data_IF_507246900944
#
_entry.id   IF_507246900944
#
_cell.length_a   1.000
_cell.length_b   1.000
_cell.length_c   1.000
_cell.angle_alpha   90.00
_cell.angle_beta   90.00
_cell.angle_gamma   90.00
#
_symmetry.space_group_name_H-M   'P 1'
#
loop_
_entity.id
_entity.type
_entity.pdbx_description
1 polymer ?
#
# COMPACT_ATOMS: atom_id res chain seq x y z
N UNK A 1 -20.88 -32.90 12.43
CA UNK A 1 -20.39 -31.81 11.49
C UNK A 1 -18.65 -31.78 11.56
N UNK A 2 -18.06 -32.97 10.83
CA UNK A 2 -16.53 -32.90 10.79
C UNK A 2 -15.90 -31.49 10.96
N UNK A 3 -15.20 -31.02 11.48
CA UNK A 3 -14.21 -29.61 11.63
C UNK A 3 -13.46 -29.84 10.56
N UNK A 4 -13.62 -29.69 9.76
CA UNK A 4 -12.49 -29.72 8.00
C UNK A 4 -11.37 -29.09 8.89
N UNK A 5 -10.22 -29.04 9.43
CA UNK A 5 -9.12 -29.23 9.72
C UNK A 5 -8.60 -27.94 9.11
N UNK A 6 -8.45 -26.96 9.56
CA UNK A 6 -7.87 -25.89 8.34
C UNK A 6 -6.40 -26.35 7.96
N UNK A 7 -6.47 -26.66 6.48
CA UNK A 7 -5.05 -26.56 6.10
C UNK A 7 -4.36 -25.25 5.87
N UNK A 8 -3.25 -24.80 7.02
CA UNK A 8 -2.53 -23.58 6.75
C UNK A 8 -1.03 -23.64 5.83
N UNK A 9 -0.85 -24.82 5.61
CA UNK A 9 0.24 -25.18 4.66
C UNK A 9 -0.30 -24.42 3.47
N UNK A 10 -1.52 -24.71 3.10
CA UNK A 10 -1.67 -24.20 1.59
C UNK A 10 -2.00 -23.32 1.52
N UNK A 11 -2.48 -22.37 2.47
CA UNK A 11 -2.49 -20.72 2.83
C UNK A 11 -1.57 -20.24 1.74
N UNK A 12 0.07 -20.57 1.81
CA UNK A 12 0.82 -19.99 1.44
C UNK A 12 1.47 -20.55 -0.02
N UNK A 13 1.03 -21.76 -0.06
CA UNK A 13 0.94 -22.34 -1.45
C UNK A 13 0.63 -21.48 -2.72
N UNK A 14 1.61 -21.40 -4.18
CA UNK A 14 1.27 -20.81 -5.00
C UNK A 14 1.47 -21.59 -5.99
N UNK A 15 0.85 -21.68 -7.12
CA UNK A 15 1.38 -22.99 -8.37
C UNK A 15 2.21 -21.93 -9.17
N UNK A 16 3.27 -21.95 -9.33
CA UNK A 16 3.67 -21.34 -10.91
C UNK A 16 3.26 -21.50 -11.76
N UNK A 17 2.78 -20.39 -12.90
CA UNK A 17 2.10 -20.44 -13.91
C UNK A 17 2.71 -21.09 -15.17
N UNK A 18 4.45 -20.96 -15.10
CA UNK A 18 4.98 -21.51 -15.86
C UNK A 18 5.25 -22.94 -16.07
N UNK A 19 6.49 -23.37 -14.53
CA UNK A 19 6.70 -24.70 -14.32
C UNK A 19 5.34 -25.39 -14.05
N UNK A 20 4.07 -24.91 -13.54
CA UNK A 20 3.13 -25.75 -12.73
C UNK A 20 3.54 -26.28 -11.38
N UNK A 21 4.96 -26.17 -10.73
CA UNK A 21 5.58 -26.28 -9.37
C UNK A 21 4.54 -25.61 -8.50
N UNK A 22 4.53 -26.49 -7.46
CA UNK A 22 3.85 -25.69 -5.97
C UNK A 22 5.11 -24.79 -5.59
N UNK A 23 5.04 -23.60 -5.08
CA UNK A 23 6.41 -22.93 -4.06
C UNK A 23 5.71 -22.63 -3.32
N UNK A 24 6.01 -22.41 -2.19
CA UNK A 24 5.37 -22.04 -1.00
C UNK A 24 5.99 -20.90 -0.62
N UNK A 25 5.21 -19.46 -0.51
CA UNK A 25 5.50 -18.55 -0.16
C UNK A 25 5.58 -18.20 1.28
N UNK A 26 6.62 -17.76 1.99
CA UNK A 26 6.93 -17.89 3.33
C UNK A 26 6.35 -16.49 4.05
N UNK A 27 5.46 -15.86 4.56
CA UNK A 27 5.72 -14.57 5.37
C UNK A 27 6.68 -14.82 6.44
N UNK A 28 7.17 -13.33 6.57
CA UNK A 28 8.33 -13.20 7.73
C UNK A 28 8.17 -11.92 7.97
N UNK A 29 9.60 -11.45 8.33
CA UNK A 29 9.40 -9.92 9.11
C UNK A 29 9.62 -9.06 7.65
N UNK A 30 9.96 -9.44 6.67
CA UNK A 30 10.21 -8.37 5.90
C UNK A 30 9.34 -8.51 4.73
N UNK A 31 8.07 -9.51 4.61
CA UNK A 31 7.24 -9.47 3.73
C UNK A 31 6.14 -9.81 4.30
N UNK A 32 4.97 -9.85 3.52
CA UNK A 32 3.37 -10.63 4.26
C UNK A 32 3.23 -11.27 2.59
N UNK A 33 2.23 -12.17 2.39
CA UNK A 33 1.64 -13.06 1.62
C UNK A 33 -0.05 -12.72 1.78
N UNK A 34 -0.38 -12.24 0.25
CA UNK A 34 -1.84 -11.59 0.58
C UNK A 34 -2.62 -12.34 -1.06
N UNK A 35 -3.89 -12.46 -0.61
CA UNK A 35 -4.80 -12.94 -1.79
C UNK A 35 -5.10 -11.73 -3.04
N UNK A 36 -4.65 -11.85 -4.36
CA UNK A 36 -4.54 -10.86 -5.30
C UNK A 36 -6.28 -10.17 -5.40
N UNK A 37 -6.97 -10.96 -4.77
CA UNK A 37 -8.11 -9.90 -4.94
C UNK A 37 -8.49 -8.95 -3.40
N UNK A 38 -7.86 -9.51 -2.52
CA UNK A 38 -8.18 -8.78 -1.41
C UNK A 38 -7.13 -7.21 -1.69
N UNK A 39 -6.33 -7.20 -2.15
CA UNK A 39 -5.34 -6.53 -2.47
C UNK A 39 -5.49 -5.39 -3.72
N UNK A 40 -6.69 -5.77 -4.71
CA UNK A 40 -6.72 -5.09 -6.02
C UNK A 40 -8.44 -4.15 -5.89
N UNK A 41 -9.61 -5.22 -4.65
CA UNK A 41 -10.46 -5.03 -4.36
C UNK A 41 -10.72 -3.47 -3.71
N UNK A 42 -9.71 -3.03 -3.07
CA UNK A 42 -9.46 -1.97 -2.31
C UNK A 42 -10.35 -2.16 -0.82
N UNK A 43 -9.63 -3.43 -0.26
CA UNK A 43 -10.40 -3.59 1.14
C UNK A 43 -9.61 -2.71 2.02
N UNK A 44 -8.24 -2.21 1.94
CA UNK A 44 -7.46 -1.09 2.81
C UNK A 44 -6.97 -0.45 1.75
N UNK A 45 -7.68 1.16 2.15
CA UNK A 45 -7.67 2.25 1.41
C UNK A 45 -7.26 3.41 2.21
N UNK A 46 -6.40 4.63 1.93
CA UNK A 46 -6.07 6.17 2.61
C UNK A 46 -7.55 6.27 3.51
N UNK A 47 -6.80 6.67 5.18
CA UNK A 47 -7.64 7.98 5.92
C UNK A 47 -8.09 8.56 5.25
N UNK A 48 -9.30 9.12 5.21
CA UNK A 48 -10.26 10.05 4.38
C UNK A 48 -9.96 11.43 5.90
N UNK A 49 -9.21 12.63 5.96
CA UNK A 49 -8.65 13.52 6.50
C UNK A 49 -9.88 14.07 7.61
N UNK A 50 -11.03 14.20 6.50
CA UNK A 50 -12.69 14.59 6.92
C UNK A 50 -13.45 13.80 8.42
N UNK A 51 -12.69 12.65 7.80
CA UNK A 51 -13.36 11.46 8.78
C UNK A 51 -12.31 11.16 10.57
N UNK A 52 -11.01 12.17 10.39
CA UNK A 52 -10.39 12.05 11.57
C UNK A 52 -11.16 12.82 12.88
N UNK A 53 -12.17 13.96 12.63
CA UNK A 53 -12.97 15.04 13.39
C UNK A 53 -14.62 14.26 13.60
N UNK A 54 -14.59 13.27 12.73
CA UNK A 54 -15.79 12.93 12.90
C UNK A 54 -15.92 11.27 13.52
N UNK A 55 -16.90 11.30 14.71
CA UNK A 55 -16.84 10.01 15.64
C UNK A 55 -17.70 9.64 14.98
N UNK A 56 -17.96 9.24 13.62
CA UNK A 56 -19.26 8.61 13.32
C UNK A 56 -18.33 7.35 12.22
N UNK A 57 -17.53 6.69 12.61
CA UNK A 57 -17.16 5.86 11.51
C UNK A 57 -18.49 4.78 11.14
N UNK A 58 -19.05 5.14 10.01
CA UNK A 58 -20.27 4.97 9.80
C UNK A 58 -19.68 3.35 8.52
N UNK A 59 -20.59 2.46 8.90
CA UNK A 59 -20.45 1.53 8.15
C UNK A 59 -20.76 1.52 6.77
N UNK A 60 -20.10 1.03 5.96
CA UNK A 60 -20.65 2.02 3.97
C UNK A 60 -20.36 0.90 3.54
N UNK A 61 -21.02 0.61 2.48
CA UNK A 61 -20.80 -0.50 1.23
C UNK A 61 -19.93 -0.37 0.25
N UNK A 62 -19.29 -0.85 -0.33
CA UNK A 62 -18.41 0.00 -1.11
C UNK A 62 -18.47 -1.52 -2.15
N UNK A 63 -19.05 -1.07 -3.87
CA UNK A 63 -19.07 -2.02 -4.61
C UNK A 63 -17.81 -2.13 -5.74
N UNK A 64 -17.21 -2.89 -5.53
CA UNK A 64 -15.63 -3.42 -6.31
C UNK A 64 -16.22 -4.29 -7.49
N UNK A 65 -16.94 -4.26 -8.12
CA UNK A 65 -17.56 -5.12 -9.28
C UNK A 65 -16.86 -5.18 -10.56
N UNK A 66 -16.30 -3.82 -10.70
CA UNK A 66 -15.63 -3.28 -11.92
C UNK A 66 -14.19 -3.88 -11.95
N UNK A 67 -13.61 -3.81 -10.43
CA UNK A 67 -12.24 -4.54 -10.57
C UNK A 67 -12.39 -5.94 -10.49
N UNK A 68 -13.88 -6.75 -9.91
CA UNK A 68 -13.83 -8.25 -9.76
C UNK A 68 -13.39 -8.25 -11.33
N UNK A 69 -13.78 -7.81 -12.46
CA UNK A 69 -14.28 -8.58 -13.61
C UNK A 69 -12.81 -8.61 -14.17
N UNK A 70 -11.98 -8.37 -13.84
CA UNK A 70 -10.26 -8.25 -13.86
C UNK A 70 -9.30 -9.48 -13.29
N UNK A 71 -10.42 -10.15 -12.26
CA UNK A 71 -9.31 -11.11 -11.57
C UNK A 71 -9.97 -12.43 -12.36
N UNK A 72 -8.74 -13.19 -11.94
CA UNK A 72 -9.07 -14.65 -12.56
C UNK A 72 -10.09 -15.25 -11.47
N UNK A 73 -10.08 -15.20 -10.14
CA UNK A 73 -11.41 -15.05 -9.49
C UNK A 73 -12.66 -15.25 -9.94
N UNK A 74 -12.82 -14.35 -10.39
CA UNK A 74 -14.65 -14.06 -11.20
C UNK A 74 -14.90 -14.86 -12.24
N UNK A 75 -13.44 -15.20 -12.80
CA UNK A 75 -13.50 -15.96 -14.56
C UNK A 75 -13.41 -17.86 -13.60
N UNK A 76 -13.20 -17.53 -13.01
CA UNK A 76 -13.10 -19.27 -12.76
C UNK A 76 -14.26 -19.64 -11.75
N UNK A 77 -14.47 -18.77 -11.08
CA UNK A 77 -15.83 -19.02 -10.11
C UNK A 77 -17.33 -18.70 -10.78
N UNK A 78 -17.05 -18.03 -11.44
CA UNK A 78 -18.26 -17.01 -12.46
C UNK A 78 -19.26 -15.83 -11.01
N UNK A 79 -18.43 -15.58 -10.45
CA UNK A 79 -18.69 -14.51 -9.46
C UNK A 79 -18.81 -12.94 -10.26
N UNK A 80 -19.86 -12.30 -10.20
CA UNK A 80 -20.29 -11.13 -11.11
C UNK A 80 -20.45 -9.93 -10.40
N UNK A 81 -20.53 -10.04 -9.03
CA UNK A 81 -20.45 -9.10 -8.18
C UNK A 81 -19.88 -8.91 -6.87
N UNK A 82 -19.14 -7.98 -6.44
CA UNK A 82 -18.42 -8.08 -5.19
C UNK A 82 -18.90 -6.47 -4.42
N UNK A 83 -19.23 -6.85 -3.03
CA UNK A 83 -19.41 -5.77 -2.21
C UNK A 83 -18.95 -6.07 -0.79
N UNK A 84 -18.06 -4.76 -0.61
CA UNK A 84 -17.36 -4.65 0.57
C UNK A 84 -18.10 -4.00 1.85
N UNK A 85 -18.68 -4.86 2.87
CA UNK A 85 -19.58 -4.02 3.79
C UNK A 85 -18.84 -3.81 5.31
N UNK A 86 -18.76 -2.55 5.55
CA UNK A 86 -17.98 -2.25 7.09
C UNK A 86 -17.62 -1.38 7.14
N UNK A 87 -17.08 -1.11 8.05
CA UNK A 87 -15.97 -0.01 8.61
C UNK A 87 -14.66 0.27 7.68
N UNK A 88 -14.33 1.77 6.91
CA UNK A 88 -13.54 2.10 6.18
C UNK A 88 -12.12 1.54 6.89
N UNK A 89 -11.32 0.53 6.08
CA UNK A 89 -9.86 0.00 6.68
C UNK A 89 -8.87 0.98 6.45
N UNK A 90 -7.92 1.55 7.28
CA UNK A 90 -7.25 2.11 6.52
C UNK A 90 -5.56 1.13 6.62
N UNK A 91 -4.27 1.70 5.76
CA UNK A 91 -3.22 1.31 5.61
C UNK A 91 -2.56 1.52 6.84
N UNK A 92 -2.40 2.63 7.25
CA UNK A 92 -1.82 2.61 8.66
C UNK A 92 -1.74 1.99 9.96
N UNK A 93 -2.86 1.71 10.24
CA UNK A 93 -3.25 0.65 11.45
C UNK A 93 -3.61 -0.49 10.91
N UNK A 94 -4.92 -0.62 10.07
CA UNK A 94 -5.84 -2.01 9.92
C UNK A 94 -4.63 -3.04 9.29
N UNK A 95 -4.16 -2.07 7.70
CA UNK A 95 -3.27 -3.36 7.12
C UNK A 95 -2.27 -4.21 7.99
N UNK A 96 -1.59 -2.68 9.04
CA UNK A 96 -0.78 -3.41 9.52
C UNK A 96 -1.08 -4.24 10.40
N UNK A 97 -2.30 -4.45 11.20
CA UNK A 97 -3.18 -5.39 12.72
C UNK A 97 -3.52 -6.78 10.86
N UNK A 98 -3.92 -6.34 9.79
CA UNK A 98 -4.17 -7.61 9.18
C UNK A 98 -2.84 -8.29 8.59
N UNK A 99 -1.69 -8.03 8.79
CA UNK A 99 -0.72 -8.49 8.78
C UNK A 99 -0.05 -9.05 9.56
N UNK A 100 -0.33 -8.90 10.80
CA UNK A 100 0.22 -9.55 12.33
C UNK A 100 -1.06 -10.26 12.44
N UNK A 101 -2.37 -10.44 12.09
CA UNK A 101 -3.23 -11.79 12.11
C UNK A 101 -2.41 -12.63 10.94
N UNK A 102 -2.45 -12.34 10.14
CA UNK A 102 -1.81 -13.48 8.89
C UNK A 102 -0.34 -14.42 9.41
N UNK A 103 0.35 -13.58 9.85
CA UNK A 103 1.84 -13.54 10.70
C UNK A 103 1.61 -14.75 12.17
N UNK A 104 0.31 -14.35 12.37
CA UNK A 104 -0.08 -14.84 13.36
C UNK A 104 -0.28 -16.27 13.25
N UNK A 105 -1.05 -16.67 12.14
CA UNK A 105 -1.35 -17.88 11.72
C UNK A 105 -0.10 -18.93 10.81
N UNK A 106 0.76 -17.78 9.95
CA UNK A 106 1.86 -18.16 9.69
C UNK A 106 3.15 -18.86 10.45
N UNK A 107 3.14 -17.82 11.86
CA UNK A 107 4.30 -18.43 12.49
C UNK A 107 4.07 -19.63 13.27
N UNK A 108 2.70 -19.66 14.02
CA UNK A 108 2.23 -20.37 15.24
C UNK A 108 1.63 -21.50 14.78
N UNK A 109 1.83 -22.09 13.66
CA UNK A 109 0.87 -23.23 13.15
C UNK A 109 0.75 -24.38 14.39
N UNK A 110 1.86 -24.61 14.97
CA UNK A 110 1.69 -25.50 16.02
C UNK A 110 0.82 -25.32 17.01
N UNK A 111 0.59 -23.86 17.48
CA UNK A 111 -0.31 -23.41 18.14
C UNK A 111 -1.78 -23.14 17.58
N UNK A 112 -2.12 -23.41 16.85
CA UNK A 112 -3.35 -23.55 16.22
C UNK A 112 -4.22 -24.21 16.42
N UNK A 113 -5.28 -24.71 16.80
CA UNK A 113 -6.35 -24.77 17.21
C UNK A 113 -7.51 -25.30 16.30
N UNK A 114 -7.74 -26.18 15.48
CA UNK A 114 -8.85 -25.90 14.25
C UNK A 114 -8.85 -24.15 13.44
N UNK A 115 -9.75 -23.67 13.83
CA UNK A 115 -9.75 -22.18 12.49
C UNK A 115 -8.88 -21.26 13.73
N UNK A 116 -8.61 -21.10 15.00
CA UNK A 116 -7.87 -20.66 16.60
C UNK A 116 -6.67 -20.14 16.57
N UNK A 117 -5.56 -19.16 16.76
CA UNK A 117 -4.24 -18.95 17.02
C UNK A 117 -4.83 -18.04 18.36
N UNK A 118 -3.66 -18.82 19.56
CA UNK A 118 -3.65 -17.74 21.05
C UNK A 118 -1.95 -17.51 20.89
N UNK A 119 -2.12 -16.20 21.30
CA UNK A 119 -0.27 -15.78 21.49
C UNK A 119 -0.74 -14.15 22.76
N UNK A 120 0.70 -13.99 22.94
CA UNK A 120 0.41 -13.01 24.13
C UNK A 120 0.74 -11.58 22.96
N UNK A 121 -0.15 -10.42 23.98
CA UNK A 121 -0.77 -9.30 23.17
C UNK A 121 0.89 -8.65 22.19
N UNK A 122 2.03 -8.55 22.94
CA UNK A 122 3.21 -7.87 22.74
C UNK A 122 3.81 -8.52 21.41
N UNK A 123 3.46 -10.70 21.41
CA UNK A 123 4.04 -10.85 20.44
C UNK A 123 3.40 -10.30 19.12
N UNK A 124 1.95 -10.57 19.23
CA UNK A 124 0.98 -10.13 18.37
C UNK A 124 1.35 -9.01 18.04
N UNK A 125 1.64 -7.26 18.69
CA UNK A 125 2.13 -6.33 18.37
C UNK A 125 3.24 -6.22 17.17
N UNK A 126 4.36 -7.39 18.07
CA UNK A 126 5.48 -7.29 16.60
C UNK A 126 5.23 -7.90 15.42
N UNK A 127 4.33 -8.87 15.40
CA UNK A 127 3.66 -8.94 13.75
C UNK A 127 3.04 -8.20 13.65
N UNK A 128 2.55 -7.08 13.66
CA UNK A 128 1.87 -6.38 13.41
C UNK A 128 2.82 -4.93 12.91
N UNK A 129 4.24 -5.64 13.23
CA UNK A 129 5.12 -4.45 12.81
C UNK A 129 5.19 -3.17 13.64
N UNK A 130 4.49 -2.84 14.79
CA UNK A 130 4.60 -2.29 16.00
C UNK A 130 5.68 -1.74 16.69
N UNK A 131 6.58 -1.15 17.06
CA UNK A 131 8.08 -1.43 17.82
C UNK A 131 7.84 -1.42 19.28
N UNK A 132 8.14 -1.76 19.54
CA UNK A 132 8.12 -2.52 21.40
C UNK A 132 8.29 -1.68 22.45
N UNK A 133 9.34 -0.29 21.99
CA UNK A 133 9.17 0.54 22.72
C UNK A 133 7.83 1.43 22.96
N UNK A 134 7.60 1.07 22.48
CA UNK A 134 5.77 1.96 22.57
C UNK A 134 5.60 1.38 23.81
N UNK A 135 4.36 2.11 24.98
CA UNK A 135 4.31 1.86 25.91
C UNK A 135 2.55 0.96 25.42
N UNK A 136 2.25 -0.57 26.56
CA UNK A 136 1.03 -1.11 26.13
C UNK A 136 0.07 -0.70 25.99
N UNK A 137 0.05 -0.06 26.79
CA UNK A 137 -1.45 1.55 26.75
C UNK A 137 -1.75 1.65 25.18
N UNK A 138 -0.63 2.64 24.59
CA UNK A 138 -1.16 2.76 23.63
C UNK A 138 -0.72 2.06 22.36
N UNK A 139 -0.07 1.00 22.59
CA UNK A 139 -0.86 -0.18 21.38
C UNK A 139 -1.93 -0.61 21.32
N UNK A 140 -2.65 -0.97 22.49
CA UNK A 140 -4.16 -1.22 22.87
C UNK A 140 -5.02 -0.81 22.47
N UNK A 141 -4.61 1.07 22.54
CA UNK A 141 -5.66 2.29 21.55
C UNK A 141 -5.84 1.82 20.43
N UNK A 142 -4.48 1.53 19.52
CA UNK A 142 -4.57 1.64 18.41
C UNK A 142 -4.63 -0.08 18.08
N UNK A 143 -4.32 -1.25 18.27
CA UNK A 143 -4.91 -2.61 17.48
C UNK A 143 -6.34 -2.50 18.13
N UNK A 144 -6.70 -2.57 19.59
CA UNK A 144 -8.04 -3.00 19.38
C UNK A 144 -8.70 -2.03 19.12
N UNK A 145 -9.25 -0.97 18.31
CA UNK A 145 -9.93 -0.68 17.53
C UNK A 145 -10.05 -1.33 15.97
N UNK A 146 -8.42 -1.43 15.78
CA UNK A 146 -8.38 -2.01 14.49
C UNK A 146 -9.09 -3.43 14.44
N UNK A 147 -9.04 -4.00 15.15
CA UNK A 147 -9.31 -5.65 15.47
C UNK A 147 -10.90 -5.30 15.28
N UNK A 148 -11.57 -4.71 15.66
CA UNK A 148 -13.00 -4.24 15.78
C UNK A 148 -13.52 -3.86 14.39
N UNK A 149 -12.62 -2.51 13.74
CA UNK A 149 -12.87 -2.76 12.40
C UNK A 149 -12.86 -4.03 11.29
N UNK A 150 -11.54 -4.38 11.25
CA UNK A 150 -11.25 -5.97 10.86
C UNK A 150 -12.60 -6.66 11.23
N UNK A 151 -12.95 -7.60 12.36
CA UNK A 151 -13.88 -8.37 12.66
C UNK A 151 -15.18 -7.98 12.23
N UNK A 152 -15.16 -6.39 11.83
CA UNK A 152 -16.96 -5.94 11.25
C UNK A 152 -16.82 -5.73 10.02
N UNK A 153 -16.01 -6.32 9.10
CA UNK A 153 -15.78 -6.50 7.75
C UNK A 153 -15.95 -7.35 7.50
N UNK A 154 -17.22 -7.55 5.84
CA UNK A 154 -17.66 -8.74 5.36
C UNK A 154 -17.39 -8.08 3.90
N UNK A 155 -16.96 -9.33 3.05
CA UNK A 155 -16.96 -9.59 2.02
C UNK A 155 -17.88 -10.40 1.18
N UNK A 156 -18.67 -9.94 0.00
CA UNK A 156 -19.27 -10.87 -0.69
C UNK A 156 -19.25 -10.76 -1.86
N UNK A 157 -19.13 -11.98 -2.49
CA UNK A 157 -19.07 -12.65 -3.81
C UNK A 157 -20.39 -12.91 -4.37
N UNK A 158 -21.26 -12.52 -5.10
CA UNK A 158 -22.42 -12.58 -6.05
C UNK A 158 -22.02 -13.10 -7.41
N UNK A 159 -23.11 -14.27 -8.08
CA UNK A 159 -23.29 -14.36 -9.40
C UNK A 159 -24.55 -13.62 -9.68
N UNK A 160 -24.84 -13.59 -10.59
CA UNK A 160 -25.91 -12.74 -11.46
C UNK A 160 -27.12 -13.81 -10.88
N UNK A 161 -27.71 -13.08 -10.73
CA UNK A 161 -29.20 -13.98 -10.57
C UNK A 161 -29.87 -14.70 -11.82
N UNK A 162 -30.30 -16.03 -11.26
CA UNK A 162 -31.09 -17.44 -12.16
C UNK A 162 -31.27 -18.38 -10.95
N UNK A 163 -32.09 -18.73 -11.22
CA UNK A 163 -32.39 -20.42 -10.05
C UNK A 163 -30.69 -20.99 -9.33
N UNK A 164 -29.83 -20.56 -10.17
CA UNK A 164 -28.29 -20.98 -9.34
C UNK A 164 -27.94 -20.20 -9.02
N UNK A 165 -28.56 -18.66 -8.20
CA UNK A 165 -27.47 -18.05 -7.72
C UNK A 165 -26.95 -18.46 -6.84
N UNK A 166 -25.33 -17.87 -6.51
CA UNK A 166 -24.25 -18.27 -5.57
C UNK A 166 -23.82 -16.78 -4.82
N UNK A 167 -23.82 -17.20 -3.68
CA UNK A 167 -23.12 -15.94 -3.00
C UNK A 167 -22.14 -16.43 -1.93
N UNK A 168 -21.02 -15.75 -2.03
CA UNK A 168 -20.31 -16.15 -1.12
C UNK A 168 -19.43 -15.19 -0.18
N UNK A 169 -19.71 -15.38 1.01
CA UNK A 169 -19.92 -14.40 2.32
C UNK A 169 -18.69 -14.81 3.22
N UNK A 170 -17.79 -13.98 3.60
CA UNK A 170 -16.31 -14.26 4.26
C UNK A 170 -16.38 -13.19 5.08
N UNK A 171 -16.09 -12.89 6.27
CA UNK A 171 -15.45 -12.08 7.04
C UNK A 171 -13.40 -12.05 6.93
N UNK A 172 -12.89 -10.97 7.45
CA UNK A 172 -11.55 -10.72 7.70
C UNK A 172 -11.06 -11.89 8.48
N UNK A 173 -11.87 -11.49 9.82
CA UNK A 173 -11.74 -12.28 10.73
C UNK A 173 -13.10 -12.65 11.71
N UNK A 174 -13.54 -13.96 11.59
CA UNK A 174 -14.44 -14.59 12.47
C UNK A 174 -14.93 -13.98 13.91
N UNK A 175 -13.52 -13.94 14.73
CA UNK A 175 -13.96 -13.28 15.93
C UNK A 175 -11.99 -12.87 16.58
N UNK A 176 -12.28 -12.09 17.70
CA UNK A 176 -11.19 -11.40 18.27
C UNK A 176 -11.20 -11.48 19.39
N UNK A 177 -10.49 -12.02 20.56
CA UNK A 177 -10.63 -12.43 21.90
C UNK A 177 -9.33 -11.32 22.22
N UNK A 178 -9.73 -10.66 23.45
CA UNK A 178 -8.49 -9.61 23.47
C UNK A 178 -8.77 -9.43 25.53
N UNK A 179 -7.32 -10.15 26.24
CA UNK A 179 -7.47 -9.51 27.78
C UNK A 179 -6.03 -9.47 28.35
N UNK A 180 -6.58 -7.94 27.99
CA UNK A 180 -5.46 -7.25 28.86
C UNK A 180 -4.55 -7.41 30.55
N UNK A 181 -5.20 -8.31 31.23
CA UNK A 181 -4.72 -8.64 32.34
C UNK A 181 -3.89 -9.97 32.05
N UNK A 182 -4.41 -10.67 31.42
CA UNK A 182 -3.86 -12.19 31.10
C UNK A 182 -2.61 -12.04 29.87
N UNK A 183 -2.94 -10.71 29.33
CA UNK A 183 -1.79 -10.54 28.06
C UNK A 183 -2.01 -11.35 26.53
N UNK A 184 -3.44 -11.76 26.46
CA UNK A 184 -3.68 -12.90 25.65
C UNK A 184 -4.57 -12.36 24.72
N UNK A 185 -4.22 -12.50 23.52
CA UNK A 185 -5.25 -12.64 22.33
C UNK A 185 -5.46 -13.65 21.36
N UNK A 186 -6.75 -14.20 21.20
CA UNK A 186 -7.09 -15.10 20.25
C UNK A 186 -7.58 -14.44 19.34
N UNK A 187 -7.37 -15.24 18.02
CA UNK A 187 -7.60 -14.73 16.71
C UNK A 187 -8.84 -15.85 16.09
N UNK A 188 -9.55 -15.70 15.70
CA UNK A 188 -10.15 -16.37 14.82
C UNK A 188 -10.69 -16.49 13.55
N UNK A 189 -9.85 -17.38 12.36
CA UNK A 189 -10.05 -17.13 11.32
C UNK A 189 -11.18 -16.89 10.81
N UNK A 190 -11.67 -16.73 9.73
CA UNK A 190 -13.14 -17.36 9.02
C UNK A 190 -12.53 -18.27 7.66
N UNK A 191 -13.00 -19.46 8.07
CA UNK A 191 -13.03 -21.03 6.87
C UNK A 191 -12.95 -20.32 5.64
N UNK A 192 -13.99 -19.24 5.28
CA UNK A 192 -13.99 -18.83 3.80
C UNK A 192 -13.19 -17.91 3.39
N UNK A 193 -12.47 -16.87 3.84
CA UNK A 193 -11.64 -16.52 3.65
C UNK A 193 -9.91 -17.43 3.37
N UNK A 194 -10.01 -18.11 3.84
CA UNK A 194 -8.86 -19.08 4.00
C UNK A 194 -9.42 -20.04 2.67
N UNK A 195 -10.29 -20.32 2.35
CA UNK A 195 -10.85 -20.79 1.24
C UNK A 195 -10.24 -19.77 -0.03
N UNK A 196 -10.51 -18.50 0.26
CA UNK A 196 -9.80 -17.48 -0.90
C UNK A 196 -8.32 -17.23 -1.41
N UNK A 197 -7.94 -17.79 0.14
CA UNK A 197 -6.37 -17.64 -0.21
C UNK A 197 -6.21 -19.42 -0.71
N UNK A 198 -6.42 -20.14 -0.71
CA UNK A 198 -6.39 -21.53 -1.60
C UNK A 198 -6.59 -21.05 -2.84
N UNK A 199 -7.78 -20.80 -3.49
CA UNK A 199 -8.58 -20.45 -5.16
C UNK A 199 -7.85 -19.89 -5.68
N UNK A 200 -7.40 -18.18 -5.10
CA UNK A 200 -7.14 -17.15 -5.66
C UNK A 200 -5.33 -16.95 -5.53
N UNK A 201 -4.95 -16.55 -6.51
CA UNK A 201 -3.69 -16.18 -6.53
C UNK A 201 -2.72 -15.16 -5.25
N UNK A 202 -1.57 -15.53 -5.26
CA UNK A 202 -1.31 -14.60 -4.19
C UNK A 202 0.12 -13.72 -4.45
N UNK A 203 0.08 -12.84 -4.26
CA UNK A 203 1.31 -11.56 -3.88
C UNK A 203 2.42 -11.61 -2.77
N UNK A 204 3.26 -11.55 -3.00
CA UNK A 204 4.27 -11.47 -1.68
C UNK A 204 4.79 -9.95 -1.64
N UNK A 205 3.85 -9.13 -0.96
CA UNK A 205 4.29 -7.65 -0.74
C UNK A 205 5.39 -7.42 0.01
N UNK A 206 6.60 -6.70 0.17
CA UNK A 206 7.91 -6.48 0.77
C UNK A 206 7.14 -5.44 1.59
N UNK A 207 7.70 -5.61 2.94
CA UNK A 207 6.94 -4.86 4.11
C UNK A 207 7.72 -3.43 4.34
N UNK A 208 9.25 -3.48 3.62
CA UNK A 208 10.24 -2.65 3.30
C UNK A 208 9.42 -1.12 2.23
N UNK A 209 8.99 -1.68 1.74
CA UNK A 209 8.19 -0.61 0.77
C UNK A 209 6.86 -0.07 1.45
N UNK A 210 6.54 -0.62 2.23
CA UNK A 210 5.43 -0.44 3.09
C UNK A 210 5.57 0.82 4.15
N UNK A 211 7.27 0.38 4.35
CA UNK A 211 7.42 0.92 5.49
C UNK A 211 8.08 2.23 5.02
N UNK A 212 8.68 2.45 3.95
CA UNK A 212 9.47 3.26 3.42
C UNK A 212 8.72 4.79 3.09
N UNK A 213 7.40 4.24 2.94
CA UNK A 213 6.19 4.92 2.51
C UNK A 213 5.61 5.17 4.23
N UNK A 214 6.02 5.42 4.61
CA UNK A 214 5.11 5.35 6.32
C UNK A 214 4.01 7.13 6.41
N UNK A 215 3.23 7.17 6.87
CA UNK A 215 2.22 8.09 6.66
C UNK A 215 1.99 8.55 5.08
N UNK A 216 2.29 7.35 4.13
CA UNK A 216 1.94 7.78 2.77
C UNK A 216 1.02 6.96 2.37
N UNK A 217 -0.37 7.05 2.83
CA UNK A 217 -1.37 6.25 3.06
C UNK A 217 -1.59 5.51 1.66
N UNK A 218 -1.69 6.82 0.33
CA UNK A 218 -2.65 6.65 -0.59
C UNK A 218 -1.20 5.68 -1.54
N UNK A 219 -0.11 5.94 -1.20
CA UNK A 219 1.07 5.68 -2.46
C UNK A 219 1.33 3.91 -1.55
N UNK A 220 1.39 3.34 -0.42
CA UNK A 220 1.15 2.27 0.33
C UNK A 220 -0.05 1.71 -0.20
N UNK A 221 -1.11 2.06 -0.78
CA UNK A 221 -2.34 1.21 -0.99
C UNK A 221 -1.82 1.31 -2.85
N UNK A 222 -1.52 2.01 -3.73
CA UNK A 222 -1.31 1.90 -4.65
C UNK A 222 -0.45 0.67 -4.72
N UNK A 223 0.96 1.01 -3.92
CA UNK A 223 1.92 -0.12 -3.93
C UNK A 223 1.03 -1.28 -3.83
N UNK A 224 -0.23 -2.03 -3.08
CA UNK A 224 -0.48 -3.33 -2.59
C UNK A 224 -1.05 -3.60 -4.04
N UNK A 225 -1.90 -2.82 -4.93
CA UNK A 225 -2.94 -2.73 -5.98
C UNK A 225 -1.39 -2.86 -7.23
N UNK A 226 -0.64 -2.31 -7.37
CA UNK A 226 0.30 -2.47 -8.43
C UNK A 226 1.05 -3.83 -8.20
N UNK A 227 1.48 -4.03 -7.13
CA UNK A 227 2.06 -5.40 -6.58
C UNK A 227 1.49 -6.76 -7.07
N UNK A 228 -0.36 -6.72 -7.06
CA UNK A 228 -0.90 -7.32 -7.06
C UNK A 228 -1.30 -7.27 -8.68
N UNK A 229 -1.20 -6.46 -9.68
CA UNK A 229 -1.00 -6.34 -10.98
C UNK A 229 -0.39 -7.88 -11.76
N UNK A 230 -0.43 -8.25 -12.93
CA UNK A 230 0.63 -8.83 -13.69
C UNK A 230 1.66 -8.40 -13.87
N UNK A 231 3.11 -9.23 -14.41
CA UNK A 231 4.47 -8.78 -14.16
C UNK A 231 4.19 -7.71 -15.52
N UNK A 232 3.53 -7.48 -16.45
CA UNK A 232 3.90 -6.74 -17.81
C UNK A 232 1.60 -5.97 -17.86
N UNK A 233 1.47 -5.50 -16.45
CA UNK A 233 0.12 -4.49 -16.67
C UNK A 233 0.38 -4.10 -17.83
N UNK A 234 -1.35 -4.28 -18.41
CA UNK A 234 -1.76 -2.95 -19.38
C UNK A 234 -1.40 -1.48 -19.07
N UNK A 235 -1.71 -0.31 -19.42
CA UNK A 235 -1.71 0.89 -18.79
C UNK A 235 -2.89 1.04 -17.86
N UNK A 236 -2.62 2.00 -16.62
CA UNK A 236 -3.22 1.77 -15.62
C UNK A 236 -4.00 3.19 -15.85
N UNK A 237 -5.61 3.49 -16.18
CA UNK A 237 -6.29 4.65 -16.27
C UNK A 237 -6.11 5.52 -14.44
N UNK A 238 -5.96 6.55 -14.70
CA UNK A 238 -5.71 7.59 -13.73
C UNK A 238 -7.65 7.19 -12.78
N UNK A 239 -8.61 7.16 -13.44
CA UNK A 239 -10.15 6.95 -12.88
C UNK A 239 -9.47 5.40 -12.16
N UNK A 240 -9.30 4.59 -12.54
CA UNK A 240 -9.42 3.44 -11.95
C UNK A 240 -8.60 3.12 -10.59
N UNK A 241 -6.97 3.89 -10.93
CA UNK A 241 -6.04 4.27 -9.34
C UNK A 241 -7.26 5.37 -8.37
N UNK A 242 -7.93 6.27 -8.98
CA UNK A 242 -8.79 7.10 -8.05
C UNK A 242 -9.78 5.89 -7.25
N UNK A 243 -10.71 5.16 -7.99
CA UNK A 243 -11.40 4.20 -7.85
C UNK A 243 -10.68 3.31 -6.71
N UNK A 244 -10.01 2.80 -6.57
CA UNK A 244 -8.67 1.98 -5.63
C UNK A 244 -8.61 2.63 -4.54
N UNK A 245 -8.32 4.05 -4.62
CA UNK A 245 -8.07 4.42 -3.36
C UNK A 245 -9.87 4.91 -2.65
N UNK A 246 -10.65 5.02 -3.25
CA UNK A 246 -11.76 5.35 -2.99
C UNK A 246 -12.12 6.52 -2.13
N UNK A 247 -10.77 7.60 -2.63
CA UNK A 247 -11.72 8.96 -2.08
C UNK A 247 -12.90 9.94 -2.53
N UNK A 248 -12.73 10.58 -1.79
CA UNK A 248 -14.11 11.44 -1.70
C UNK A 248 -14.18 12.90 -1.78
N UNK A 249 -13.10 13.30 -1.96
CA UNK A 249 -12.60 14.67 -2.79
C UNK A 249 -12.85 15.35 -4.00
N UNK A 250 -13.12 16.41 -4.10
CA UNK A 250 -13.41 16.61 -5.85
C UNK A 250 -12.54 15.84 -6.33
N UNK A 251 -12.96 15.59 -7.71
CA UNK A 251 -11.69 14.53 -8.62
C UNK A 251 -10.67 15.24 -9.16
N UNK A 252 -10.80 16.50 -9.41
CA UNK A 252 -9.23 17.08 -9.37
C UNK A 252 -8.27 17.26 -8.08
N UNK A 253 -8.55 16.76 -6.64
CA UNK A 253 -7.48 16.79 -5.71
C UNK A 253 -7.69 15.13 -5.67
N UNK A 254 -8.49 14.25 -6.22
CA UNK A 254 -8.14 12.95 -6.06
C UNK A 254 -6.93 12.78 -7.48
N UNK A 255 -6.98 13.49 -8.34
CA UNK A 255 -6.00 13.45 -9.47
C UNK A 255 -4.76 13.69 -9.28
N UNK A 256 -4.64 14.90 -8.31
CA UNK A 256 -3.42 15.06 -7.33
C UNK A 256 -3.12 14.14 -6.43
N UNK A 257 -4.09 13.48 -5.71
CA UNK A 257 -3.18 12.66 -4.28
C UNK A 257 -3.44 11.17 -5.70
N UNK A 258 -3.51 10.85 -6.57
CA UNK A 258 -2.88 9.95 -7.28
C UNK A 258 -1.45 10.16 -7.63
N UNK A 259 -1.70 11.31 -8.36
CA UNK A 259 -0.06 11.61 -9.18
C UNK A 259 0.70 11.20 -8.18
N UNK A 260 0.75 12.28 -6.97
CA UNK A 260 1.58 12.40 -5.73
C UNK A 260 2.05 10.75 -5.67
N UNK A 261 1.00 10.39 -5.17
CA UNK A 261 1.36 8.57 -4.85
C UNK A 261 2.28 7.81 -5.62
N UNK A 262 1.97 7.92 -6.64
CA UNK A 262 2.80 7.45 -8.43
C UNK A 262 4.52 8.03 -8.15
N UNK A 263 4.31 9.36 -8.11
CA UNK A 263 5.96 9.52 -7.86
C UNK A 263 6.45 9.23 -6.56
N UNK A 264 5.70 8.95 -5.35
CA UNK A 264 6.49 8.23 -3.77
C UNK A 264 6.94 7.15 -4.10
N UNK A 265 5.94 6.44 -5.03
CA UNK A 265 6.43 4.80 -5.64
C UNK A 265 7.17 5.18 -5.94
N UNK A 266 8.12 5.91 -6.74
CA UNK A 266 8.82 6.03 -7.90
C UNK A 266 10.10 6.55 -6.66
N UNK A 267 10.09 7.51 -5.93
CA UNK A 267 10.91 8.20 -4.92
C UNK A 267 11.75 7.31 -4.30
N UNK A 268 10.70 6.03 -3.76
CA UNK A 268 11.35 4.99 -2.71
C UNK A 268 12.63 3.62 -3.41
N UNK A 269 12.51 4.35 -5.06
CA UNK A 269 12.60 3.13 -5.88
C UNK A 269 12.65 2.22 -5.99
N UNK A 270 10.98 1.57 -5.81
CA UNK A 270 9.89 1.04 -6.45
C UNK A 270 9.65 0.76 -7.33
N UNK A 271 9.02 1.88 -8.64
CA UNK A 271 8.14 2.18 -9.78
C UNK A 271 9.10 3.08 -10.93
N UNK A 272 9.43 2.41 -12.31
CA UNK A 272 9.52 3.20 -12.82
C UNK A 272 8.34 3.45 -13.99
N UNK A 273 7.38 4.22 -14.12
CA UNK A 273 6.40 4.41 -15.36
C UNK A 273 6.49 5.58 -15.63
N UNK A 274 5.50 5.72 -16.76
CA UNK A 274 5.25 7.14 -17.79
C UNK A 274 3.64 7.61 -17.51
N UNK A 275 3.19 8.76 -17.65
CA UNK A 275 2.03 8.76 -17.97
C UNK A 275 1.80 9.57 -19.38
N UNK A 276 0.42 8.72 -19.60
CA UNK A 276 0.56 8.55 -21.33
C UNK A 276 -0.87 9.39 -21.29
N UNK A 277 -1.41 10.53 -22.29
CA UNK A 277 -2.92 10.21 -22.38
C UNK A 277 -2.76 10.04 -23.78
N UNK A 278 -3.97 9.62 -23.85
CA UNK A 278 -4.99 8.37 -24.91
C UNK A 278 -6.57 9.47 -25.21
N UNK A 279 -6.83 10.48 -25.83
CA UNK A 279 -7.62 11.25 -26.04
C UNK A 279 -7.59 12.17 -24.98
N UNK A 280 -8.46 11.96 -24.04
CA UNK A 280 -9.28 12.63 -22.38
C UNK A 280 -9.12 11.98 -21.43
N UNK A 281 -8.43 10.77 -21.91
CA UNK A 281 -8.46 9.90 -20.53
C UNK A 281 -6.19 10.08 -20.47
N UNK A 282 -6.15 9.68 -18.98
CA UNK A 282 -4.79 9.82 -18.74
C UNK A 282 -4.88 8.30 -18.00
N UNK A 283 -3.84 7.58 -18.47
CA UNK A 283 -3.22 6.70 -18.34
C UNK A 283 -1.93 6.88 -17.48
N UNK A 284 -1.57 5.34 -16.79
CA UNK A 284 0.00 5.34 -16.04
C UNK A 284 0.51 3.86 -16.66
N UNK A 285 1.41 4.35 -17.51
CA UNK A 285 2.43 2.78 -17.85
C UNK A 285 2.91 2.29 -17.20
N UNK A 286 3.09 1.65 -16.46
CA UNK A 286 4.38 0.68 -15.75
C UNK A 286 5.33 0.36 -16.61
N UNK A 287 6.41 0.45 -16.55
CA UNK A 287 7.38 -0.31 -17.15
C UNK A 287 8.14 -0.98 -16.29
N UNK A 288 8.90 -0.92 -14.97
CA UNK A 288 9.74 -2.06 -14.14
C UNK A 288 8.48 -1.71 -12.82
N UNK A 289 8.99 -3.03 -11.64
CA UNK A 289 8.75 -2.54 -10.37
C UNK A 289 9.95 -3.07 -9.75
N UNK A 290 10.53 -2.89 -8.86
CA UNK A 290 11.27 -3.35 -8.29
C UNK A 290 10.91 -3.65 -6.42
N UNK A 291 10.63 -4.65 -6.15
CA UNK A 291 10.14 -4.75 -4.78
C UNK A 291 10.88 -5.08 -3.75
N UNK A 292 12.13 -5.29 -4.16
CA UNK A 292 13.86 -5.14 -3.43
C UNK A 292 14.12 -3.33 -2.94
N UNK A 293 13.22 -2.10 -3.60
CA UNK A 293 13.71 -1.07 -3.84
C UNK A 293 14.90 -1.07 -4.21
N UNK A 294 15.34 -0.38 -5.85
CA UNK A 294 16.25 0.14 -6.29
C UNK A 294 16.69 1.65 -5.42
N UNK A 295 18.25 1.35 -4.93
CA UNK A 295 18.89 2.90 -4.47
C UNK A 295 18.26 4.09 -5.86
N UNK A 296 17.43 4.92 -5.21
CA UNK A 296 17.77 6.06 -5.67
C UNK A 296 18.70 5.86 -7.08
N UNK A 297 18.37 6.44 -8.57
CA UNK A 297 19.79 6.75 -9.01
C UNK A 297 20.00 8.12 -8.38
N UNK A 298 20.94 8.37 -8.15
CA UNK A 298 21.45 10.22 -8.13
C UNK A 298 21.08 10.23 -8.95
N UNK A 299 20.05 11.46 -9.64
CA UNK A 299 20.14 12.22 -10.74
C UNK A 299 21.36 12.69 -10.81
N UNK A 300 22.24 12.26 -11.59
CA UNK A 300 23.36 12.94 -12.22
C UNK A 300 22.50 14.12 -12.41
N UNK A 301 22.98 14.81 -11.58
CA UNK A 301 22.96 16.52 -11.94
C UNK A 301 23.57 16.61 -13.21
N UNK A 302 22.96 16.21 -14.36
CA UNK A 302 23.54 17.17 -15.07
C UNK A 302 24.56 17.87 -15.04
N UNK A 303 25.86 18.32 -14.95
CA UNK A 303 26.48 19.12 -14.14
C UNK A 303 26.31 20.30 -15.28
N UNK A 304 25.40 21.68 -14.85
CA UNK A 304 24.51 22.22 -15.47
C UNK A 304 25.16 23.08 -16.84
N UNK A 305 25.06 22.33 -17.98
CA UNK A 305 25.87 22.03 -19.41
C UNK A 305 26.57 23.51 -19.19
N UNK A 306 27.97 24.09 -19.18
CA UNK A 306 28.33 25.04 -18.45
C UNK A 306 27.52 26.10 -19.68
N UNK A 307 26.84 26.92 -18.79
CA UNK A 307 26.42 27.76 -19.46
C UNK A 307 27.12 28.75 -20.64
N UNK A 308 27.29 28.34 -21.98
CA UNK A 308 27.78 29.27 -22.80
C UNK A 308 27.64 30.49 -22.61
N UNK A 309 28.68 31.16 -21.99
CA UNK A 309 28.76 32.53 -21.88
C UNK A 309 28.20 33.16 -22.72
N UNK A 310 26.93 33.26 -22.85
CA UNK A 310 26.76 34.78 -24.06
C UNK A 310 27.18 35.87 -23.22
N UNK A 311 28.16 36.79 -23.71
CA UNK A 311 28.54 37.68 -23.22
C UNK A 311 27.70 38.54 -23.51
N UNK A 312 27.26 39.27 -23.13
CA UNK A 312 26.18 40.33 -22.81
C UNK A 312 27.36 40.99 -22.96
N UNK A 313 27.93 42.49 -24.08
CA UNK A 313 29.09 43.19 -24.06
C UNK A 313 27.93 43.95 -22.63
N UNK A 314 28.96 44.03 -21.34
CA UNK A 314 29.22 44.91 -20.16
C UNK A 314 28.86 46.41 -20.44
N UNK A 315 28.03 47.20 -19.74
CA UNK A 315 27.54 48.28 -20.23
C UNK A 315 29.23 48.94 -19.73
N UNK A 316 29.47 49.75 -20.78
CA UNK A 316 30.64 50.96 -21.43
C UNK A 316 31.21 51.28 -19.99
N UNK A 317 29.90 51.80 -18.77
CA UNK A 317 30.53 52.37 -18.03
C UNK A 317 30.47 51.83 -16.62
N UNK A 318 30.27 50.50 -17.04
CA UNK A 318 30.80 49.37 -15.77
C UNK A 318 32.29 48.93 -15.95
N UNK A 319 32.83 48.77 -17.09
CA UNK A 319 34.36 48.53 -17.97
C UNK A 319 34.97 49.04 -17.29
N UNK A 320 34.85 50.78 -17.53
CA UNK A 320 35.86 51.53 -17.53
C UNK A 320 35.74 51.59 -15.72
N UNK A 321 34.75 51.31 -14.64
CA UNK A 321 34.85 51.56 -13.57
C UNK A 321 36.01 50.39 -12.77
N UNK A 322 35.84 49.10 -13.64
CA UNK A 322 36.65 47.70 -13.71
C UNK A 322 38.01 47.82 -13.48
N UNK A 323 38.55 49.02 -14.86
CA UNK A 323 39.44 49.45 -14.88
C UNK A 323 40.07 49.98 -13.89
N UNK A 324 39.13 50.99 -13.65
CA UNK A 324 39.82 51.49 -12.49
C UNK A 324 40.24 51.29 -11.25
N UNK A 325 39.46 50.36 -10.73
CA UNK A 325 39.71 49.70 -9.83
C UNK A 325 41.52 48.36 -9.76
N UNK A 326 41.08 47.95 -10.56
CA UNK A 326 42.63 46.83 -11.44
C UNK A 326 43.82 47.99 -11.94
N UNK A 327 43.53 49.46 -11.85
CA UNK A 327 44.61 50.52 -12.02
C UNK A 327 45.26 51.10 -10.10
N UNK A 328 43.66 50.95 -9.56
CA UNK A 328 44.03 51.08 -7.97
C UNK A 328 44.31 49.70 -7.20
N UNK A 329 44.50 48.68 -7.74
CA UNK A 329 45.35 47.61 -7.18
C UNK A 329 44.51 46.85 -6.08
N UNK A 330 43.01 47.27 -6.14
CA UNK A 330 41.66 46.91 -5.41
C UNK A 330 41.10 45.91 -6.17
N UNK A 331 41.30 44.53 -5.31
CA UNK A 331 40.26 43.85 -5.83
C UNK A 331 39.14 43.48 -5.45
N UNK A 332 37.94 42.60 -6.12
CA UNK A 332 36.30 42.82 -6.13
C UNK A 332 36.27 41.88 -4.54
N UNK A 333 37.19 41.44 -4.30
CA UNK A 333 37.39 40.71 -2.73
C UNK A 333 37.69 41.66 -2.01
N UNK A 334 38.34 42.72 -1.94
CA UNK A 334 38.71 43.99 -0.77
C UNK A 334 37.62 44.72 -0.69
N UNK A 335 36.37 44.85 -2.22
CA UNK A 335 35.59 45.52 -1.72
C UNK A 335 34.28 44.95 -1.16
N UNK A 336 34.29 43.35 -1.60
CA UNK A 336 33.25 42.45 -0.34
C UNK A 336 33.68 42.89 1.01
N UNK A 337 35.06 42.75 1.30
CA UNK A 337 35.23 42.98 2.67
C UNK A 337 34.80 44.29 3.54
N UNK A 338 35.24 45.27 3.01
CA UNK A 338 34.82 46.18 3.28
C UNK A 338 33.05 46.80 3.61
N UNK A 339 32.29 45.84 2.23
CA UNK A 339 31.28 46.03 2.49
C UNK A 339 30.07 45.31 3.87
N UNK A 340 30.92 44.22 4.08
CA UNK A 340 30.35 43.46 5.17
C UNK A 340 31.30 43.88 6.70
N UNK A 341 31.54 44.81 6.74
CA UNK A 341 32.51 45.44 7.88
C UNK A 341 31.33 46.73 8.13
N UNK A 342 30.50 47.14 7.66
CA UNK A 342 29.56 47.79 7.84
C UNK A 342 28.02 47.61 8.78
#
# INVERSE_FOLDING_TARGET
VASDNLDLTKLFEEKDTKSGEIVTLTPNANNTVQPVALMRLGVFVPTLKSLKNSKKNTSSTTDATEELTRLSLAKAEGYEKVEIVGPRLDMDNDFKTWVGIIHSFAKHKDKVIGDKVQLSFVEFAKLCGIPSSRSSKQLRERISPSLKRIASTTISFSSKSGDDAKEYITHLVQSAFYDTKKDIVILQADPKLFELYEFDHKVLLQLKAINALKRRESAQALYTYIESLPKNPAPISLARLRERLNLRSPVFSQNQTVRRAMEQLKEIGYLDYSEVQKGRSVYFQVHNRYPKLRAPKAEQLEAPKAATKIKEPLDPQLQEKIELLDKLGISLQDLEKIFKSQ
#
